data_IF_203474124413
#
_entry.id   IF_203474124413
#
_cell.length_a   1.000
_cell.length_b   1.000
_cell.length_c   1.000
_cell.angle_alpha   90.00
_cell.angle_beta   90.00
_cell.angle_gamma   90.00
#
_symmetry.space_group_name_H-M   'P 1'
#
loop_
_entity.id
_entity.type
_entity.pdbx_description
1 polymer ?
#
# COMPACT_ATOMS: atom_id res chain seq x y z
N UNK A 1 -4.81 15.72 -26.72
CA UNK A 1 -5.48 15.70 -25.23
C UNK A 1 -4.51 14.87 -24.33
N UNK A 2 -4.49 14.97 -23.04
CA UNK A 2 -3.50 14.62 -22.18
C UNK A 2 -2.97 13.11 -22.15
N UNK A 3 -1.82 12.88 -22.07
CA UNK A 3 -1.24 11.33 -21.69
C UNK A 3 -1.52 11.38 -20.10
N UNK A 4 -2.52 10.14 -19.68
CA UNK A 4 -2.36 9.53 -18.52
C UNK A 4 -1.65 8.06 -18.64
N UNK A 5 -0.15 8.32 -18.15
CA UNK A 5 0.69 7.60 -18.16
C UNK A 5 1.75 7.70 -16.96
N UNK A 6 0.07 7.30 -15.39
CA UNK A 6 1.92 7.15 -14.31
C UNK A 6 1.25 6.18 -13.07
N UNK A 7 2.23 5.37 -12.89
CA UNK A 7 2.05 4.90 -11.89
C UNK A 7 1.69 3.17 -11.90
N UNK A 8 2.46 2.26 -12.73
CA UNK A 8 2.32 0.71 -12.22
C UNK A 8 3.26 0.22 -11.44
N UNK A 9 3.95 0.83 -10.90
CA UNK A 9 5.44 0.44 -10.51
C UNK A 9 4.26 -0.47 -8.66
N UNK A 10 3.55 0.08 -8.17
CA UNK A 10 2.63 -0.93 -7.16
C UNK A 10 2.45 -2.10 -7.50
N UNK A 11 1.50 -2.32 -8.82
CA UNK A 11 0.73 -3.28 -9.12
C UNK A 11 1.09 -4.51 -9.59
N UNK A 12 2.59 -4.62 -9.48
CA UNK A 12 3.14 -5.72 -10.73
C UNK A 12 3.30 -6.50 -9.26
N UNK A 13 3.09 -6.81 -8.28
CA UNK A 13 3.32 -7.84 -7.30
C UNK A 13 2.77 -8.50 -6.27
N UNK A 14 1.37 -8.76 -7.17
CA UNK A 14 0.05 -8.95 -5.92
C UNK A 14 -0.35 -10.50 -6.44
N UNK A 15 0.38 -11.43 -8.16
CA UNK A 15 -0.14 -12.32 -8.05
C UNK A 15 1.00 -13.15 -7.53
N UNK A 16 0.91 -14.08 -6.57
CA UNK A 16 1.47 -15.29 -6.08
C UNK A 16 -0.26 -15.96 -6.09
N UNK A 17 -0.04 -17.18 -6.69
CA UNK A 17 -1.05 -17.87 -5.82
C UNK A 17 -0.56 -18.63 -4.89
N UNK A 18 -1.09 -18.25 -3.46
CA UNK A 18 -1.00 -19.47 -2.10
C UNK A 18 -2.31 -20.02 -2.39
N UNK A 19 -1.91 -21.16 -2.24
CA UNK A 19 -2.45 -22.80 -2.64
C UNK A 19 -2.60 -22.96 -0.96
N UNK A 20 -4.12 -23.38 -0.40
CA UNK A 20 -4.38 -24.08 0.46
C UNK A 20 -5.69 -24.34 0.55
N UNK A 21 -6.08 -25.26 0.85
CA UNK A 21 -7.31 -26.43 0.99
C UNK A 21 -8.49 -25.83 1.72
N UNK A 22 -9.55 -25.93 1.33
CA UNK A 22 -10.53 -24.90 2.09
C UNK A 22 -11.11 -26.46 3.68
N UNK A 23 -11.70 -25.70 4.66
CA UNK A 23 -12.23 -26.30 5.71
C UNK A 23 -13.17 -24.99 5.82
N UNK A 24 -14.58 -25.34 6.37
CA UNK A 24 -15.32 -24.37 6.92
C UNK A 24 -15.88 -23.32 8.35
N UNK A 25 -16.23 -22.48 8.51
CA UNK A 25 -17.16 -22.50 9.51
C UNK A 25 -16.31 -22.11 10.90
N UNK A 26 -15.78 -21.00 10.96
CA UNK A 26 -15.81 -19.67 11.75
C UNK A 26 -15.14 -18.42 11.10
N UNK A 27 -15.30 -16.95 11.66
CA UNK A 27 -14.25 -15.81 11.06
C UNK A 27 -13.32 -16.22 12.40
N UNK A 28 -12.21 -17.81 12.00
CA UNK A 28 -11.73 -18.05 12.99
C UNK A 28 -10.25 -16.99 13.43
N UNK A 29 -10.10 -16.93 14.35
CA UNK A 29 -9.27 -15.93 15.09
C UNK A 29 -7.68 -15.83 14.34
N UNK A 30 -7.72 -17.62 13.88
CA UNK A 30 -6.60 -17.43 13.43
C UNK A 30 -6.48 -16.69 12.04
N UNK A 31 -7.45 -16.86 10.99
CA UNK A 31 -7.44 -15.67 9.86
C UNK A 31 -7.49 -14.53 10.06
N UNK A 32 -7.46 -14.25 11.18
CA UNK A 32 -7.77 -12.58 11.65
C UNK A 32 -5.83 -12.35 11.66
N UNK A 33 -5.43 -13.07 12.46
CA UNK A 33 -3.93 -13.52 12.99
C UNK A 33 -3.01 -13.08 11.80
N UNK A 34 -3.49 -14.28 11.14
CA UNK A 34 -3.10 -14.15 9.34
C UNK A 34 -2.78 -12.98 8.66
N UNK A 35 -4.24 -12.40 8.30
CA UNK A 35 -3.98 -10.79 8.20
C UNK A 35 -3.46 -10.07 8.59
N UNK A 36 -3.60 -9.84 9.75
CA UNK A 36 -2.65 -8.77 10.63
C UNK A 36 -1.13 -8.95 10.67
N UNK A 37 -0.97 -10.56 9.87
CA UNK A 37 0.75 -10.56 9.43
C UNK A 37 0.94 -10.12 8.35
N UNK A 38 0.20 -10.49 7.33
CA UNK A 38 0.39 -10.16 6.10
C UNK A 38 0.45 -8.87 6.11
N UNK A 39 -0.90 -7.76 6.44
CA UNK A 39 -0.83 -6.14 6.24
C UNK A 39 0.53 -5.93 6.88
N UNK A 40 0.92 -6.21 8.44
CA UNK A 40 2.41 -6.20 8.34
C UNK A 40 3.72 -6.08 8.01
N UNK A 41 3.98 -7.37 6.93
CA UNK A 41 4.79 -7.58 5.80
C UNK A 41 4.34 -6.19 4.72
N UNK A 42 3.11 -6.05 4.79
CA UNK A 42 3.20 -5.19 3.47
C UNK A 42 3.56 -3.72 4.26
N UNK A 43 3.48 -3.30 5.27
CA UNK A 43 4.04 -1.99 5.69
C UNK A 43 5.65 -2.40 6.09
N UNK A 44 5.93 -3.42 6.16
CA UNK A 44 7.69 -3.10 6.66
C UNK A 44 8.14 -3.27 4.80
N UNK A 45 7.39 -3.91 3.64
CA UNK A 45 7.92 -3.74 2.46
C UNK A 45 7.64 -2.72 2.07
N UNK A 46 6.93 -1.55 2.12
CA UNK A 46 6.68 -0.03 2.00
C UNK A 46 7.97 0.65 2.57
N UNK A 47 7.75 0.22 4.14
CA UNK A 47 9.31 0.91 4.61
C UNK A 47 10.79 0.72 4.15
N UNK A 48 10.61 -0.45 3.42
CA UNK A 48 11.78 -0.67 2.90
C UNK A 48 12.24 -0.06 1.49
N UNK A 49 10.97 -0.08 0.53
CA UNK A 49 11.16 0.60 -0.83
C UNK A 49 11.61 2.05 -0.27
N UNK A 50 10.76 2.89 0.72
CA UNK A 50 11.06 3.82 1.14
C UNK A 50 12.21 4.54 1.55
N UNK A 51 13.01 3.46 2.08
CA UNK A 51 13.89 3.49 2.69
C UNK A 51 15.20 3.67 1.76
N UNK A 52 15.03 2.48 0.69
CA UNK A 52 15.85 2.53 -0.63
C UNK A 52 15.84 4.19 -1.04
N UNK A 53 14.56 4.50 -1.29
CA UNK A 53 14.52 6.10 -2.36
C UNK A 53 15.30 7.10 -1.51
N UNK A 54 14.86 7.30 0.38
CA UNK A 54 15.57 8.08 0.87
C UNK A 54 17.61 7.99 1.08
N UNK A 55 17.64 6.92 0.83
CA UNK A 55 19.27 6.74 1.30
C UNK A 55 19.74 7.11 -0.38
N UNK A 56 19.03 6.77 -1.16
CA UNK A 56 19.68 7.68 -3.04
C UNK A 56 19.34 9.58 -2.42
N UNK A 57 18.75 10.23 -1.58
CA UNK A 57 18.45 11.42 -2.17
C UNK A 57 19.74 12.08 -0.92
N UNK A 58 20.71 11.79 -0.53
CA UNK A 58 21.65 12.39 0.48
C UNK A 58 20.72 13.41 1.69
N UNK A 59 19.74 12.60 2.52
CA UNK A 59 19.37 13.80 3.27
C UNK A 59 20.25 14.63 4.13
N UNK A 60 19.91 15.69 4.24
CA UNK A 60 20.12 16.41 5.55
C UNK A 60 20.05 15.67 7.05
N UNK A 61 20.84 16.07 8.38
CA UNK A 61 20.45 15.54 9.60
C UNK A 61 18.89 16.13 9.83
N UNK A 62 18.44 17.08 9.54
CA UNK A 62 17.33 17.82 9.82
C UNK A 62 16.42 17.34 8.59
N UNK A 63 16.62 17.08 7.80
CA UNK A 63 15.53 16.42 6.51
C UNK A 63 15.29 14.88 6.93
N UNK A 64 16.02 14.45 7.52
CA UNK A 64 16.11 12.87 8.25
C UNK A 64 14.95 13.16 9.48
N UNK A 65 15.36 13.93 10.15
CA UNK A 65 14.09 14.29 11.39
C UNK A 65 12.56 14.20 10.58
N UNK A 66 12.59 15.56 9.83
CA UNK A 66 11.30 15.57 9.48
C UNK A 66 10.89 14.68 8.34
N UNK A 67 11.32 13.96 7.83
CA UNK A 67 11.42 12.79 6.91
C UNK A 67 10.32 11.97 8.20
N UNK A 68 11.29 11.15 9.57
CA UNK A 68 10.75 10.29 9.98
C UNK A 68 9.19 10.90 11.12
N UNK A 69 9.02 12.29 11.03
CA UNK A 69 7.90 12.32 11.87
C UNK A 69 7.03 12.12 10.27
N UNK A 70 6.94 12.75 9.00
CA UNK A 70 6.40 12.59 8.22
C UNK A 70 5.57 11.06 7.88
N UNK A 71 7.12 10.01 8.19
CA UNK A 71 6.43 8.80 8.05
C UNK A 71 5.94 8.04 8.99
N UNK A 72 6.56 8.89 10.43
CA UNK A 72 5.03 8.11 11.33
C UNK A 72 3.84 8.59 11.20
N UNK A 73 3.64 9.69 10.48
CA UNK A 73 2.36 9.93 10.39
C UNK A 73 1.16 9.22 9.26
N UNK A 74 2.23 9.12 8.45
CA UNK A 74 1.83 8.27 7.06
C UNK A 74 1.51 6.98 7.41
N UNK A 75 2.51 6.41 8.36
CA UNK A 75 1.88 4.61 8.93
C UNK A 75 0.44 4.22 9.60
N UNK A 76 0.73 5.49 10.58
CA UNK A 76 -0.24 5.70 11.56
C UNK A 76 -2.07 5.86 10.34
N UNK A 77 -1.75 6.48 9.24
CA UNK A 77 -3.07 6.57 8.51
C UNK A 77 -3.02 5.69 7.58
N UNK A 78 -2.11 5.10 7.19
CA UNK A 78 -1.28 3.89 5.68
C UNK A 78 -2.12 2.35 6.39
N UNK A 79 -1.68 2.00 7.87
CA UNK A 79 -2.03 0.78 8.20
C UNK A 79 -3.11 0.14 8.56
N UNK A 80 -4.63 1.03 8.83
CA UNK A 80 -5.69 0.65 8.93
C UNK A 80 -6.23 0.47 7.26
N UNK A 81 -5.73 1.18 6.50
CA UNK A 81 -6.41 0.96 5.17
C UNK A 81 -5.49 -0.05 4.43
N UNK A 82 -4.02 -0.90 4.55
CA UNK A 82 -3.35 -1.96 4.22
C UNK A 82 -4.60 -3.75 4.80
N UNK A 83 -5.08 -3.09 6.16
CA UNK A 83 -5.49 -4.26 6.77
C UNK A 83 -6.61 -3.98 6.00
N UNK A 84 -7.38 -3.09 5.66
CA UNK A 84 -9.12 -3.29 5.05
C UNK A 84 -8.77 -3.84 3.95
N UNK A 85 -7.49 -3.46 2.59
CA UNK A 85 -7.02 -3.88 1.69
C UNK A 85 -7.02 -5.42 1.44
N UNK A 86 -6.41 -6.02 2.69
CA UNK A 86 -6.64 -7.16 2.90
C UNK A 86 -7.59 -8.78 3.58
N UNK A 87 -8.66 -7.58 4.06
CA UNK A 87 -9.82 -7.98 4.10
C UNK A 87 -10.74 -8.18 2.78
N UNK A 88 -10.98 -7.03 2.34
CA UNK A 88 -11.51 -6.68 0.67
C UNK A 88 -11.01 -8.27 -0.33
N UNK A 89 -9.60 -8.23 -0.19
CA UNK A 89 -9.10 -9.30 -1.07
C UNK A 89 -9.38 -10.54 -0.66
N UNK A 90 -9.60 -11.20 0.68
CA UNK A 90 -10.15 -12.24 0.73
C UNK A 90 -11.72 -12.24 0.98
N UNK A 91 -12.49 -11.58 1.23
CA UNK A 91 -13.59 -11.44 0.55
C UNK A 91 -13.79 -11.47 -0.75
N UNK A 92 -13.32 -10.74 -1.35
CA UNK A 92 -13.11 -11.28 -3.19
C UNK A 92 -13.24 -12.57 -3.50
N UNK A 93 -12.09 -13.38 -2.62
CA UNK A 93 -11.67 -14.77 -3.13
C UNK A 93 -12.51 -15.84 -2.81
N UNK A 94 -13.44 -15.70 -1.36
CA UNK A 94 -14.33 -16.31 -0.99
C UNK A 94 -15.90 -15.92 -2.01
N UNK A 95 -15.59 -14.83 -2.81
CA UNK A 95 -16.92 -14.36 -3.36
C UNK A 95 -16.62 -15.59 -4.19
N UNK A 96 -15.61 -15.51 -4.96
CA UNK A 96 -15.17 -16.07 -6.33
C UNK A 96 -15.85 -17.53 -6.19
N UNK A 97 -14.94 -18.07 -4.83
CA UNK A 97 -15.11 -19.47 -5.12
C UNK A 97 -16.30 -20.14 -4.50
N UNK A 98 -16.94 -18.85 -4.30
CA UNK A 98 -18.54 -19.04 -4.28
C UNK A 98 -19.73 -18.82 -5.59
N UNK A 99 -18.76 -18.53 -6.30
CA UNK A 99 -19.78 -18.06 -7.99
C UNK A 99 -20.52 -17.14 -7.23
N UNK A 100 -20.63 -16.21 -6.24
CA UNK A 100 -21.82 -15.31 -5.81
C UNK A 100 -21.12 -13.72 -6.53
N UNK A 101 -22.23 -14.12 -7.57
CA UNK A 101 -21.63 -12.51 -8.77
C UNK A 101 -22.35 -10.84 -7.84
N UNK A 102 -23.05 -11.29 -6.74
CA UNK A 102 -23.58 -9.50 -5.93
C UNK A 102 -22.30 -9.81 -5.17
N UNK A 103 -21.72 -10.65 -4.10
CA UNK A 103 -21.15 -10.77 -3.45
C UNK A 103 -19.50 -9.95 -4.43
N UNK A 104 -19.24 -11.03 -5.40
CA UNK A 104 -18.18 -10.28 -6.45
C UNK A 104 -17.90 -8.83 -6.35
N UNK A 105 -19.06 -8.58 -7.01
CA UNK A 105 -19.38 -6.91 -7.28
C UNK A 105 -19.16 -5.89 -5.95
N UNK A 106 -19.35 -6.41 -4.88
CA UNK A 106 -19.81 -5.11 -3.89
C UNK A 106 -18.15 -6.11 -3.69
N UNK A 107 -17.19 -6.68 -3.19
CA UNK A 107 -15.86 -7.02 -2.97
C UNK A 107 -15.36 -6.09 -3.55
N UNK A 108 -15.45 -6.21 -5.09
CA UNK A 108 -14.44 -5.25 -5.79
C UNK A 108 -15.09 -4.10 -5.90
N UNK A 109 -16.07 -3.17 -5.84
CA UNK A 109 -16.57 -2.00 -5.19
C UNK A 109 -15.57 -2.00 -4.11
N UNK A 110 -15.85 -2.28 -2.95
CA UNK A 110 -14.75 -2.26 -1.20
C UNK A 110 -13.28 -1.96 -1.98
N UNK A 111 -13.10 -3.13 -2.67
CA UNK A 111 -11.24 -2.68 -3.14
C UNK A 111 -11.04 -1.84 -3.78
N UNK A 112 -11.57 -1.60 -4.48
CA UNK A 112 -11.48 -0.09 -5.56
C UNK A 112 -11.49 0.87 -4.61
N UNK A 113 -12.62 1.39 -3.98
CA UNK A 113 -12.22 2.25 -2.86
C UNK A 113 -11.03 2.40 -1.64
N UNK A 114 -10.25 1.26 -1.06
CA UNK A 114 -9.48 1.05 -0.05
C UNK A 114 -8.26 1.09 -1.16
N UNK A 115 -8.41 0.87 -2.26
CA UNK A 115 -7.34 1.51 -2.97
C UNK A 115 -7.05 2.69 -3.35
N UNK A 116 -8.27 3.83 -3.92
CA UNK A 116 -8.14 4.90 -3.60
C UNK A 116 -7.54 5.88 -2.29
N UNK A 117 -8.26 5.04 -1.30
CA UNK A 117 -7.93 5.81 -0.10
C UNK A 117 -6.06 5.91 0.01
N UNK A 118 -6.04 4.72 -0.01
CA UNK A 118 -4.07 3.87 -0.13
C UNK A 118 -3.29 5.07 -0.87
N UNK A 119 -3.43 5.29 -2.29
CA UNK A 119 -3.09 6.18 -3.19
C UNK A 119 -3.17 7.59 -2.87
N UNK A 120 -4.69 7.91 -2.26
CA UNK A 120 -4.49 9.84 -1.54
C UNK A 120 -3.58 9.59 0.09
N UNK A 121 -3.52 9.06 0.74
CA UNK A 121 -2.93 8.75 2.07
C UNK A 121 -1.51 8.94 1.06
N UNK A 122 -0.98 7.82 0.37
CA UNK A 122 0.38 7.62 -0.01
C UNK A 122 0.91 9.62 -0.81
N UNK A 123 -0.25 9.68 -1.77
CA UNK A 123 0.18 10.92 -2.11
C UNK A 123 0.11 12.04 -1.75
N UNK A 124 -0.76 12.00 -0.35
CA UNK A 124 -0.19 13.97 0.62
C UNK A 124 0.97 13.51 1.53
N UNK A 125 1.34 12.17 1.66
CA UNK A 125 2.59 12.40 2.68
C UNK A 125 3.57 12.47 1.63
N UNK A 126 3.79 12.13 0.37
CA UNK A 126 4.64 12.75 -0.92
C UNK A 126 5.09 13.82 -1.04
N UNK A 127 3.78 14.42 -1.09
CA UNK A 127 3.80 16.26 -1.19
C UNK A 127 4.26 16.48 0.12
N UNK A 128 4.25 16.12 0.96
CA UNK A 128 4.95 17.04 2.50
C UNK A 128 6.15 16.69 2.51
N UNK A 129 6.83 15.28 2.19
CA UNK A 129 7.95 14.98 1.67
C UNK A 129 8.77 15.56 1.00
N UNK A 130 8.42 15.75 -0.41
CA UNK A 130 9.04 17.25 -1.56
C UNK A 130 8.84 18.59 -0.77
N UNK A 131 8.64 18.62 0.05
CA UNK A 131 8.57 20.41 0.86
C UNK A 131 9.51 20.50 1.53
N UNK A 132 10.16 19.45 1.72
CA UNK A 132 11.45 19.21 3.02
C UNK A 132 12.83 19.39 1.80
N UNK A 133 12.55 18.73 0.81
CA UNK A 133 13.75 18.43 -0.25
C UNK A 133 14.19 19.93 -1.03
N UNK A 134 15.66 20.30 -1.32
CA UNK A 134 16.01 21.15 -1.86
C UNK A 134 15.72 20.75 -3.65
N UNK A 135 15.88 21.53 -4.80
CA UNK A 135 15.74 21.39 -5.98
C UNK A 135 16.24 20.34 -6.74
N UNK A 136 17.69 19.70 -6.37
CA UNK A 136 18.53 18.95 -6.68
C UNK A 136 17.79 17.61 -6.45
N UNK A 137 17.54 17.56 -4.68
CA UNK A 137 16.72 16.24 -4.36
C UNK A 137 15.42 16.21 -4.67
N UNK A 138 14.34 17.21 -4.82
CA UNK A 138 13.35 17.10 -5.76
C UNK A 138 13.38 16.48 -7.22
N UNK A 139 14.17 16.55 -7.92
CA UNK A 139 14.77 16.34 -9.50
C UNK A 139 14.46 14.82 -9.43
N UNK A 140 16.06 14.46 -8.33
CA UNK A 140 16.17 13.13 -8.19
C UNK A 140 14.96 12.07 -7.47
N UNK A 141 14.18 13.10 -6.84
CA UNK A 141 13.12 11.75 -5.99
C UNK A 141 11.96 11.77 -7.42
N UNK A 142 11.94 12.85 -7.90
CA UNK A 142 10.98 12.30 -8.89
C UNK A 142 11.34 11.78 -10.58
N UNK A 143 12.71 11.43 -10.42
CA UNK A 143 12.82 10.61 -10.95
C UNK A 143 13.03 8.81 -10.53
N UNK A 144 13.19 8.93 -9.43
CA UNK A 144 13.33 7.50 -9.06
C UNK A 144 11.75 7.04 -8.61
N UNK A 145 10.84 8.07 -7.63
CA UNK A 145 9.67 7.52 -8.17
C UNK A 145 8.75 7.25 -9.41
N UNK A 146 9.29 7.00 -10.43
CA UNK A 146 8.92 6.49 -11.88
C UNK A 146 9.25 5.09 -11.94
N UNK A 147 10.47 4.75 -11.61
CA UNK A 147 10.72 3.25 -11.44
C UNK A 147 10.03 2.89 -10.55
#
# INVERSE_FOLDING_TARGET
MKRSLILAGVFAVLCVPAVYAAEENAPCEISIIEQHDYSSRLVETIRMQRDTIYNALNLTPKQIKCKDEIEAKRYIELEPELKNFCICKKRLKDAQAKNDSAAIKQAEKNLNQVKKNIQKISSKYDKDFMKILDSNQRAKYRMIRKL
#
